data_IF_601088727308
#
_entry.id   IF_601088727308
#
_cell.length_a   1.000
_cell.length_b   1.000
_cell.length_c   1.000
_cell.angle_alpha   90.00
_cell.angle_beta   90.00
_cell.angle_gamma   90.00
#
_symmetry.space_group_name_H-M   'P 1'
#
loop_
_entity.id
_entity.type
_entity.pdbx_description
1 polymer ?
#
# COMPACT_ATOMS: atom_id res chain seq x y z
N UNK A 1 14.62 1.27 24.46
CA UNK A 1 14.95 -0.30 24.88
C UNK A 1 14.85 -1.22 23.13
N UNK A 2 13.50 -0.60 22.27
CA UNK A 2 13.45 -0.71 21.29
C UNK A 2 14.26 -0.78 20.53
N UNK A 3 14.74 0.45 19.78
CA UNK A 3 16.02 1.08 19.32
C UNK A 3 16.82 -0.09 19.18
N UNK A 4 17.89 -0.72 20.24
CA UNK A 4 18.99 -1.02 20.53
C UNK A 4 18.37 -2.88 19.94
N UNK A 5 17.43 -3.22 20.07
CA UNK A 5 17.06 -4.51 19.76
C UNK A 5 16.88 -4.77 18.11
N UNK A 6 16.73 -3.88 17.29
CA UNK A 6 16.30 -3.75 16.02
C UNK A 6 17.58 -3.46 15.60
N UNK A 7 18.85 -2.37 16.09
CA UNK A 7 19.63 -2.94 15.38
C UNK A 7 20.84 -3.58 15.89
N UNK A 8 20.62 -4.48 16.84
CA UNK A 8 21.16 -5.89 16.90
C UNK A 8 20.88 -6.95 15.93
N UNK A 9 19.55 -7.24 15.96
CA UNK A 9 18.78 -7.98 15.06
C UNK A 9 19.57 -7.95 13.59
N UNK A 10 19.67 -6.32 12.77
CA UNK A 10 19.98 -6.06 11.68
C UNK A 10 21.32 -6.68 11.58
N UNK A 11 22.12 -6.59 12.61
CA UNK A 11 23.97 -6.52 11.85
C UNK A 11 23.71 -8.34 12.46
N UNK A 12 23.26 -8.44 13.08
CA UNK A 12 23.71 -10.08 13.99
C UNK A 12 22.95 -11.14 13.09
N UNK A 13 22.06 -10.85 12.61
CA UNK A 13 21.24 -12.07 11.57
C UNK A 13 22.00 -12.21 10.25
N UNK A 14 22.92 -11.08 9.57
CA UNK A 14 23.71 -11.29 8.23
C UNK A 14 24.79 -12.00 8.97
N UNK A 15 25.68 -11.23 9.71
CA UNK A 15 26.82 -11.68 10.56
C UNK A 15 26.56 -13.78 10.83
N UNK A 16 25.35 -13.82 10.92
CA UNK A 16 25.01 -15.01 11.76
C UNK A 16 24.72 -16.19 10.39
N UNK A 17 24.51 -15.70 8.91
CA UNK A 17 24.57 -16.32 7.72
C UNK A 17 26.00 -16.28 7.49
N UNK A 18 26.58 -15.25 7.72
CA UNK A 18 28.18 -15.56 7.31
C UNK A 18 29.03 -16.44 8.17
N UNK A 19 28.50 -16.70 9.47
CA UNK A 19 29.19 -17.94 9.75
C UNK A 19 28.77 -19.31 9.40
N UNK A 20 27.21 -19.12 9.62
CA UNK A 20 26.44 -20.98 8.70
C UNK A 20 27.48 -21.18 7.28
N UNK A 21 27.30 -20.11 6.40
CA UNK A 21 27.89 -20.56 5.52
C UNK A 21 29.06 -20.86 5.61
N UNK A 22 30.03 -19.97 6.46
CA UNK A 22 31.33 -20.46 6.74
C UNK A 22 31.40 -21.51 7.18
N UNK A 23 31.15 -22.18 8.02
CA UNK A 23 31.13 -23.55 8.95
C UNK A 23 30.56 -24.54 8.04
N UNK A 24 29.62 -24.36 6.79
CA UNK A 24 29.17 -25.41 6.28
C UNK A 24 30.33 -26.31 5.24
N UNK A 25 31.59 -25.13 4.73
CA UNK A 25 32.78 -25.69 4.41
C UNK A 25 33.79 -26.48 5.20
N UNK A 26 33.45 -26.85 6.42
CA UNK A 26 34.29 -27.84 7.20
C UNK A 26 33.68 -28.90 7.32
N UNK A 27 31.89 -29.07 6.77
CA UNK A 27 31.49 -30.63 6.64
C UNK A 27 31.71 -32.02 6.52
N UNK A 28 32.18 -31.69 5.08
CA UNK A 28 33.09 -32.75 4.30
C UNK A 28 34.35 -33.31 4.81
N UNK A 29 35.03 -32.94 6.31
CA UNK A 29 36.52 -33.04 6.99
C UNK A 29 35.88 -34.72 7.63
N UNK A 30 37.20 -35.48 7.67
CA UNK A 30 37.06 -36.71 8.55
C UNK A 30 37.26 -36.09 10.53
N UNK A 31 36.98 -35.03 10.00
CA UNK A 31 37.03 -34.19 11.72
C UNK A 31 35.91 -34.61 12.18
N UNK A 32 34.25 -35.03 12.04
CA UNK A 32 33.18 -35.16 12.18
C UNK A 32 32.83 -36.51 11.57
N UNK A 33 33.42 -37.37 10.87
CA UNK A 33 32.63 -38.80 11.10
C UNK A 33 31.41 -38.78 10.22
N UNK A 34 30.83 -37.97 9.37
CA UNK A 34 29.22 -37.47 8.94
C UNK A 34 29.03 -38.46 7.96
N UNK A 35 29.99 -39.23 7.32
CA UNK A 35 29.51 -39.93 5.82
C UNK A 35 27.74 -40.01 5.86
N UNK A 36 27.22 -40.78 6.46
CA UNK A 36 25.50 -40.55 6.49
C UNK A 36 24.74 -39.67 7.12
N UNK A 37 25.84 -38.97 7.43
CA UNK A 37 24.74 -37.77 7.87
C UNK A 37 24.82 -36.11 7.20
N UNK A 38 25.71 -35.94 6.25
CA UNK A 38 26.06 -35.37 5.68
C UNK A 38 24.91 -34.45 5.05
N UNK A 39 24.17 -35.18 4.42
CA UNK A 39 22.62 -34.30 3.97
C UNK A 39 21.72 -34.07 4.60
N UNK A 40 21.66 -34.01 5.96
CA UNK A 40 20.62 -33.76 7.06
C UNK A 40 21.79 -32.80 7.81
N UNK A 41 22.32 -32.56 7.97
CA UNK A 41 23.30 -31.60 8.76
C UNK A 41 23.33 -30.55 7.34
N UNK A 42 23.43 -30.87 6.20
CA UNK A 42 23.59 -29.21 4.58
C UNK A 42 22.14 -29.20 4.88
N UNK A 43 21.01 -29.91 4.62
CA UNK A 43 19.36 -29.65 4.75
C UNK A 43 19.28 -28.68 5.95
N UNK A 44 19.63 -28.94 7.47
CA UNK A 44 19.56 -28.06 8.31
C UNK A 44 19.94 -26.48 8.53
N UNK A 45 21.33 -26.67 7.74
CA UNK A 45 22.07 -25.61 7.65
C UNK A 45 21.36 -24.94 6.36
N UNK A 46 20.57 -25.52 5.11
CA UNK A 46 19.79 -24.40 4.49
C UNK A 46 18.46 -24.02 4.89
N UNK A 47 17.73 -24.55 5.78
CA UNK A 47 16.69 -24.24 6.36
C UNK A 47 17.20 -23.23 7.37
N UNK A 48 18.10 -22.94 8.14
CA UNK A 48 18.55 -21.58 9.03
C UNK A 48 19.25 -20.88 8.09
N UNK A 49 19.89 -20.96 6.71
CA UNK A 49 20.23 -19.85 5.98
C UNK A 49 18.74 -19.16 5.84
N UNK A 50 17.43 -20.01 5.09
CA UNK A 50 16.35 -19.40 4.69
C UNK A 50 15.89 -18.66 5.84
N UNK A 51 15.92 -19.23 7.14
CA UNK A 51 15.13 -18.18 8.08
C UNK A 51 16.04 -16.81 8.11
N UNK A 52 17.59 -16.89 7.93
CA UNK A 52 18.31 -16.03 8.28
C UNK A 52 17.90 -14.76 7.15
N UNK A 53 17.38 -14.90 5.85
CA UNK A 53 17.28 -14.39 4.69
C UNK A 53 15.76 -14.01 4.57
N UNK A 54 15.06 -14.61 5.31
CA UNK A 54 13.17 -14.08 6.13
C UNK A 54 13.74 -13.21 7.05
N UNK A 55 14.48 -13.00 7.60
CA UNK A 55 14.98 -12.34 8.93
C UNK A 55 15.09 -10.92 8.19
N UNK A 56 16.17 -11.04 7.47
CA UNK A 56 17.07 -9.75 6.88
C UNK A 56 15.61 -9.49 6.17
N UNK A 57 15.11 -10.05 5.29
CA UNK A 57 13.97 -9.38 4.96
C UNK A 57 13.13 -7.73 5.63
N UNK A 58 12.84 -8.74 6.52
CA UNK A 58 11.56 -8.21 7.72
C UNK A 58 12.44 -7.11 8.19
N UNK A 59 13.82 -6.73 8.03
CA UNK A 59 14.62 -5.97 9.37
C UNK A 59 15.11 -4.73 8.13
N UNK A 60 15.58 -5.10 7.05
CA UNK A 60 16.48 -4.22 6.26
C UNK A 60 15.48 -4.06 5.10
N UNK A 61 14.21 -5.15 4.62
CA UNK A 61 13.80 -4.83 3.38
C UNK A 61 14.98 -5.16 2.32
N UNK A 62 13.62 -5.62 0.71
CA UNK A 62 14.18 -6.66 -0.31
C UNK A 62 15.60 -5.92 -1.12
N UNK A 63 15.67 -4.09 -1.17
CA UNK A 63 16.59 -3.82 -1.80
C UNK A 63 18.12 -3.62 -1.10
N UNK A 64 18.53 -3.55 0.26
CA UNK A 64 19.07 -3.45 1.03
C UNK A 64 19.30 -4.46 1.83
N UNK A 65 18.59 -5.58 2.07
CA UNK A 65 18.70 -6.81 2.83
C UNK A 65 19.43 -7.66 1.50
N UNK A 66 18.93 -7.56 0.02
CA UNK A 66 19.57 -8.15 -0.89
C UNK A 66 20.85 -7.93 -1.01
N UNK A 67 21.47 -6.83 -1.14
CA UNK A 67 22.83 -6.18 -1.35
C UNK A 67 23.35 -6.34 -0.46
N UNK A 68 23.14 -7.01 1.06
CA UNK A 68 23.60 -7.44 2.07
C UNK A 68 24.17 -9.12 1.60
N UNK A 69 22.76 -10.19 1.60
CA UNK A 69 23.20 -11.00 1.27
C UNK A 69 23.91 -11.26 0.24
N UNK A 70 23.59 -10.56 -0.95
CA UNK A 70 24.51 -10.66 -1.82
C UNK A 70 26.25 -10.54 -1.77
N UNK A 71 26.58 -9.36 -1.07
CA UNK A 71 27.69 -8.87 -0.20
C UNK A 71 28.48 -10.07 0.18
N UNK A 72 27.27 -10.72 1.56
CA UNK A 72 27.59 -12.19 2.06
C UNK A 72 28.29 -13.24 1.18
N UNK A 73 27.29 -13.45 0.07
CA UNK A 73 27.80 -15.04 -0.63
C UNK A 73 28.91 -14.57 -1.30
N UNK A 74 29.15 -13.28 -1.98
CA UNK A 74 30.74 -13.33 -2.69
C UNK A 74 31.70 -13.13 -2.05
N UNK A 75 31.63 -12.70 -0.53
CA UNK A 75 32.44 -13.25 0.61
C UNK A 75 32.89 -13.77 1.17
N UNK A 76 32.09 -14.77 1.12
CA UNK A 76 31.91 -16.20 1.33
C UNK A 76 32.58 -17.11 0.68
N UNK A 77 32.29 -16.91 -0.64
CA UNK A 77 33.13 -17.62 -1.73
C UNK A 77 34.34 -17.11 -1.68
N UNK A 78 34.74 -15.56 -1.89
CA UNK A 78 36.18 -15.86 -1.77
C UNK A 78 36.93 -16.05 -0.81
N UNK A 79 36.44 -15.87 0.65
CA UNK A 79 37.05 -16.19 1.93
C UNK A 79 37.17 -18.06 1.96
N UNK A 80 36.41 -18.68 1.38
CA UNK A 80 36.88 -20.23 0.75
C UNK A 80 37.93 -20.47 -0.22
N UNK A 81 37.52 -19.70 -1.26
CA UNK A 81 39.13 -19.92 -2.07
C UNK A 81 40.32 -19.81 -1.34
N UNK A 82 40.22 -18.89 -0.88
CA UNK A 82 41.29 -18.29 -0.08
C UNK A 82 41.90 -19.21 0.80
N UNK A 83 41.07 -20.01 1.58
CA UNK A 83 41.59 -21.17 2.50
C UNK A 83 41.14 -22.44 2.43
N UNK A 84 40.76 -22.60 0.96
CA UNK A 84 41.24 -23.68 0.35
C UNK A 84 42.38 -23.65 -0.32
N UNK A 85 43.46 -22.95 -0.73
CA UNK A 85 44.35 -21.81 -1.38
C UNK A 85 45.73 -22.33 -0.66
N UNK A 86 45.47 -21.74 0.23
CA UNK A 86 46.57 -21.64 1.75
C UNK A 86 46.24 -23.07 2.57
N UNK A 87 45.32 -23.36 2.98
CA UNK A 87 45.11 -24.63 3.60
C UNK A 87 45.12 -26.07 3.05
N UNK A 88 45.48 -25.83 1.77
CA UNK A 88 45.36 -27.35 1.10
C UNK A 88 45.60 -28.49 1.58
N UNK A 89 46.71 -28.84 2.63
CA UNK A 89 46.77 -29.80 3.15
C UNK A 89 45.79 -30.12 4.44
N UNK A 90 44.95 -29.42 4.47
CA UNK A 90 43.67 -29.92 5.88
C UNK A 90 42.52 -30.05 5.33
N UNK A 91 42.12 -29.56 3.60
CA UNK A 91 40.85 -29.55 2.50
C UNK A 91 41.48 -30.75 1.54
N UNK A 92 42.36 -31.74 1.27
CA UNK A 92 43.02 -32.59 0.92
C UNK A 92 42.53 -33.90 1.38
N UNK A 93 40.89 -33.85 0.60
CA UNK A 93 40.19 -34.82 0.38
C UNK A 93 40.01 -35.42 -1.13
N UNK A 94 41.40 -36.14 -1.18
CA UNK A 94 41.27 -37.32 -2.22
C UNK A 94 41.57 -36.85 -3.61
N UNK A 95 40.98 -35.82 -3.82
CA UNK A 95 40.67 -34.87 -5.17
C UNK A 95 41.67 -33.98 -5.40
N UNK A 96 41.62 -33.52 -6.64
CA UNK A 96 42.15 -32.84 -7.61
C UNK A 96 41.62 -31.06 -6.71
N UNK A 97 42.25 -30.62 -6.64
CA UNK A 97 42.30 -28.73 -6.04
C UNK A 97 40.88 -28.05 -6.55
N UNK A 98 41.00 -28.43 -7.99
CA UNK A 98 39.62 -27.64 -8.92
C UNK A 98 38.58 -28.50 -8.30
N UNK A 99 38.34 -29.77 -8.28
CA UNK A 99 37.03 -30.11 -7.85
C UNK A 99 36.48 -29.83 -6.65
N UNK A 100 37.64 -29.90 -5.40
CA UNK A 100 37.02 -29.75 -4.08
C UNK A 100 36.71 -27.32 -3.74
N UNK A 101 37.97 -26.95 -4.87
CA UNK A 101 37.41 -25.45 -5.76
C UNK A 101 35.72 -25.29 -5.90
N UNK A 102 35.35 -26.29 -6.62
CA UNK A 102 33.90 -25.98 -7.35
C UNK A 102 33.06 -26.55 -6.51
N UNK A 103 32.97 -27.38 -5.82
CA UNK A 103 32.13 -27.93 -4.59
C UNK A 103 31.81 -27.00 -3.30
N UNK A 104 32.91 -26.21 -2.83
CA UNK A 104 32.49 -25.41 -1.74
C UNK A 104 31.87 -23.94 -2.41
N UNK A 105 32.48 -23.86 -4.08
CA UNK A 105 31.91 -22.63 -4.35
C UNK A 105 30.30 -23.03 -4.28
N UNK A 106 30.48 -23.94 -4.68
CA UNK A 106 28.66 -24.38 -5.27
C UNK A 106 27.62 -24.20 -3.80
N UNK A 107 28.45 -24.84 -3.27
CA UNK A 107 27.93 -25.24 -1.75
C UNK A 107 27.69 -23.54 -1.02
N UNK A 108 28.47 -22.54 -1.20
CA UNK A 108 28.51 -21.42 -0.49
C UNK A 108 26.99 -20.78 -1.83
N UNK A 109 27.27 -20.85 -2.78
CA UNK A 109 26.24 -20.27 -3.90
C UNK A 109 25.04 -20.84 -3.47
N UNK A 110 24.53 -21.69 -3.25
CA UNK A 110 23.97 -22.81 -3.11
C UNK A 110 22.81 -22.28 -1.27
N UNK A 111 23.53 -21.89 -0.34
CA UNK A 111 23.25 -21.44 0.76
C UNK A 111 22.88 -20.29 1.22
N UNK A 112 23.91 -19.58 0.23
CA UNK A 112 22.95 -18.17 -0.33
C UNK A 112 22.02 -18.10 -0.87
N UNK A 113 21.63 -19.08 -1.97
CA UNK A 113 20.13 -18.90 -2.76
C UNK A 113 19.03 -19.28 -2.19
N UNK A 114 19.48 -19.78 -1.29
CA UNK A 114 18.40 -20.66 -0.27
C UNK A 114 18.14 -19.62 0.86
N UNK A 115 18.88 -18.70 1.28
CA UNK A 115 18.67 -17.28 1.75
C UNK A 115 17.96 -16.17 1.05
N UNK A 116 18.48 -15.99 0.06
CA UNK A 116 17.72 -15.07 -0.78
C UNK A 116 16.45 -15.21 -1.17
N UNK A 117 15.85 -16.67 -1.18
CA UNK A 117 15.05 -17.68 -1.40
C UNK A 117 13.93 -17.07 -0.31
N UNK A 118 14.65 -17.29 1.19
CA UNK A 118 13.27 -16.75 2.49
C UNK A 118 13.15 -15.77 2.29
N UNK A 119 14.32 -14.76 1.79
CA UNK A 119 13.99 -12.87 1.49
C UNK A 119 12.89 -12.98 0.68
N UNK A 120 12.56 -13.95 -0.73
CA UNK A 120 11.81 -13.91 -1.81
C UNK A 120 10.60 -13.95 -0.92
N UNK A 121 10.58 -14.86 -0.48
CA UNK A 121 9.10 -15.55 0.40
C UNK A 121 8.48 -14.41 1.19
N UNK A 122 9.60 -13.99 1.96
CA UNK A 122 8.99 -12.79 3.15
C UNK A 122 8.58 -11.55 2.87
N UNK A 123 8.87 -11.48 1.52
CA UNK A 123 8.35 -10.37 0.28
C UNK A 123 7.57 -10.44 -0.13
N UNK A 124 7.15 -11.40 -0.78
CA UNK A 124 5.37 -11.89 -1.15
C UNK A 124 4.77 -11.65 -0.56
N UNK A 125 4.56 -12.11 0.57
CA UNK A 125 3.82 -12.37 1.63
C UNK A 125 3.34 -10.91 2.17
N UNK A 126 4.35 -9.63 2.69
CA UNK A 126 4.51 -8.89 3.10
C UNK A 126 3.58 -7.92 1.86
N UNK A 127 3.72 -8.22 0.86
CA UNK A 127 3.04 -6.80 -0.41
C UNK A 127 1.75 -7.88 -0.43
N UNK A 128 1.56 -9.07 -0.46
CA UNK A 128 0.08 -9.54 -0.52
C UNK A 128 -0.99 -9.15 0.60
N UNK A 129 -0.20 -8.84 1.82
CA UNK A 129 -0.86 -8.43 3.19
C UNK A 129 -0.88 -6.61 3.16
N UNK A 130 0.04 -5.90 2.23
CA UNK A 130 -0.53 -4.29 1.63
C UNK A 130 -1.68 -4.57 0.62
N UNK A 131 -1.26 -5.14 -0.18
CA UNK A 131 -2.60 -5.26 -1.34
C UNK A 131 -3.83 -5.40 -1.14
N UNK A 132 -3.93 -6.54 0.00
CA UNK A 132 -5.60 -7.00 0.68
C UNK A 132 -5.77 -5.32 1.55
N UNK A 133 -4.74 -5.13 2.35
CA UNK A 133 -5.42 -3.66 3.29
C UNK A 133 -5.80 -2.62 2.12
N UNK A 134 -4.93 -2.39 1.23
CA UNK A 134 -4.90 -1.49 0.22
C UNK A 134 -6.44 -1.20 -0.77
N UNK A 135 -6.55 -2.80 -1.26
CA UNK A 135 -7.93 -2.83 -1.86
C UNK A 135 -9.04 -2.82 -0.84
N UNK A 136 -9.37 -3.03 0.75
CA UNK A 136 -10.34 -2.99 1.26
C UNK A 136 -10.78 -0.89 2.01
N UNK A 137 -9.36 -0.38 1.71
CA UNK A 137 -9.26 1.50 1.92
C UNK A 137 -10.16 1.57 0.68
N UNK A 138 -9.60 0.95 -0.33
CA UNK A 138 -10.29 1.54 -1.83
C UNK A 138 -11.84 1.43 -1.71
N UNK A 139 -12.30 0.32 -1.54
CA UNK A 139 -13.41 -0.21 -1.23
C UNK A 139 -14.28 1.06 -0.57
N UNK A 140 -13.82 0.78 0.62
CA UNK A 140 -14.38 2.19 1.73
C UNK A 140 -14.42 3.52 1.21
N UNK A 141 -13.16 3.90 0.53
CA UNK A 141 -13.65 5.39 -0.16
C UNK A 141 -14.42 5.11 -1.51
N UNK A 142 -14.37 4.01 -2.47
CA UNK A 142 -15.06 4.04 -3.58
C UNK A 142 -16.96 4.44 -3.03
N UNK A 143 -17.05 3.27 -1.50
CA UNK A 143 -18.76 3.01 -1.00
C UNK A 143 -18.92 4.58 -0.87
N UNK A 144 -17.90 5.36 0.77
CA UNK A 144 -17.65 6.60 0.40
C UNK A 144 -18.17 7.57 -0.64
N UNK A 145 -17.31 7.42 -1.47
CA UNK A 145 -17.76 8.25 -2.42
C UNK A 145 -18.63 8.34 -3.53
N UNK A 146 -19.93 6.83 -3.48
CA UNK A 146 -21.39 6.70 -3.83
C UNK A 146 -22.24 7.45 -2.98
N UNK A 147 -21.81 7.33 -1.64
CA UNK A 147 -23.32 7.70 -0.77
C UNK A 147 -22.72 9.17 -0.78
N UNK A 148 -21.75 9.80 -1.05
CA UNK A 148 -21.57 11.21 -0.75
C UNK A 148 -22.18 11.92 -2.59
N UNK A 149 -22.32 10.62 -3.21
CA UNK A 149 -23.21 11.45 -4.77
C UNK A 149 -24.41 11.38 -4.50
N UNK A 150 -24.76 10.47 -3.83
CA UNK A 150 -26.35 10.25 -3.93
C UNK A 150 -26.45 11.82 -2.71
N UNK A 151 -26.21 11.55 -1.63
CA UNK A 151 -26.47 12.87 -0.86
C UNK A 151 -26.86 14.27 -1.55
N UNK A 152 -25.17 14.43 -2.58
CA UNK A 152 -25.36 15.49 -3.12
C UNK A 152 -26.50 15.21 -4.29
N UNK A 153 -26.86 14.44 -4.76
CA UNK A 153 -28.05 14.79 -5.92
C UNK A 153 -29.11 14.92 -5.03
N UNK A 154 -29.67 14.75 -4.28
CA UNK A 154 -30.82 14.51 -3.12
C UNK A 154 -30.79 15.57 -2.86
N UNK A 155 -29.30 16.70 -2.51
CA UNK A 155 -29.39 18.62 -1.83
C UNK A 155 -29.71 19.25 -2.72
N UNK A 156 -29.34 18.97 -4.21
CA UNK A 156 -29.58 19.60 -5.26
C UNK A 156 -31.21 19.09 -6.42
N UNK A 157 -32.19 18.26 -5.74
CA UNK A 157 -33.36 17.62 -6.16
C UNK A 157 -34.37 18.34 -4.94
N UNK A 158 -33.56 18.87 -3.45
CA UNK A 158 -34.40 19.79 -2.63
C UNK A 158 -34.09 20.87 -3.29
N UNK A 159 -33.20 21.37 -3.58
CA UNK A 159 -32.97 22.99 -3.76
C UNK A 159 -33.47 23.11 -4.71
N UNK A 160 -34.03 22.32 -5.93
CA UNK A 160 -34.71 22.04 -7.03
C UNK A 160 -36.22 22.39 -6.74
N UNK A 161 -36.26 21.61 -5.86
CA UNK A 161 -37.87 21.15 -5.29
C UNK A 161 -38.12 23.24 -4.20
N UNK A 162 -37.62 23.21 -3.97
CA UNK A 162 -37.43 24.92 -3.46
C UNK A 162 -37.62 25.97 -3.88
N UNK A 163 -37.18 26.16 -5.24
CA UNK A 163 -36.61 26.90 -6.27
C UNK A 163 -38.13 26.93 -6.91
N UNK A 164 -39.10 25.73 -7.37
CA UNK A 164 -39.97 25.29 -8.41
C UNK A 164 -40.85 26.11 -7.20
N UNK A 165 -40.85 25.79 -6.02
CA UNK A 165 -42.00 26.37 -4.92
C UNK A 165 -41.87 27.82 -4.74
N UNK A 166 -41.14 28.14 -4.45
CA UNK A 166 -40.89 29.98 -4.53
C UNK A 166 -41.03 30.66 -6.12
N UNK A 167 -41.16 30.00 -7.09
CA UNK A 167 -41.53 30.31 -8.48
C UNK A 167 -43.28 30.47 -8.49
N UNK A 168 -43.94 29.04 -7.97
CA UNK A 168 -45.23 28.84 -8.22
C UNK A 168 -45.77 30.37 -7.31
N UNK A 169 -45.15 30.19 -5.50
CA UNK A 169 -45.82 30.93 -4.66
C UNK A 169 -45.53 32.96 -5.55
N UNK A 170 -44.70 32.94 -6.00
CA UNK A 170 -44.71 34.49 -6.64
C UNK A 170 -45.51 34.89 -7.90
N UNK A 171 -45.24 33.23 -8.66
CA UNK A 171 -46.27 33.49 -10.09
C UNK A 171 -48.27 33.68 -8.97
N UNK A 172 -48.38 33.36 -8.34
CA UNK A 172 -49.54 33.37 -7.14
C UNK A 172 -49.87 35.08 -6.45
N UNK A 173 -48.83 35.34 -6.29
CA UNK A 173 -48.57 36.72 -5.43
C UNK A 173 -48.89 37.07 -6.69
N UNK A 174 -47.72 37.16 -7.53
CA UNK A 174 -47.86 38.57 -9.12
C UNK A 174 -49.33 38.42 -9.29
N UNK A 175 -50.09 37.22 -9.82
CA UNK A 175 -51.78 37.41 -9.50
C UNK A 175 -52.56 38.19 -9.15
N UNK A 176 -52.63 37.62 -8.31
CA UNK A 176 -53.07 38.38 -6.76
C UNK A 176 -53.03 39.91 -7.29
N UNK A 177 -51.97 40.62 -7.21
CA UNK A 177 -51.49 42.04 -7.64
C UNK A 177 -51.84 42.70 -8.86
N UNK A 178 -52.28 41.50 -10.06
CA UNK A 178 -52.67 41.85 -11.07
C UNK A 178 -53.93 41.93 -11.23
N UNK A 179 -54.72 41.32 -10.23
CA UNK A 179 -56.48 41.36 -10.44
C UNK A 179 -56.87 42.16 -9.39
N UNK A 180 -55.88 42.67 -8.15
CA UNK A 180 -56.24 43.62 -7.69
C UNK A 180 -56.07 44.96 -8.10
N UNK A 181 -54.98 45.07 -9.04
CA UNK A 181 -54.59 46.71 -10.01
C UNK A 181 -56.36 46.58 -10.70
N UNK A 182 -56.21 45.63 -11.26
CA UNK A 182 -57.44 45.46 -12.32
C UNK A 182 -58.72 46.08 -11.61
N UNK A 183 -58.70 45.63 -10.64
CA UNK A 183 -60.08 45.94 -9.88
C UNK A 183 -59.98 47.41 -9.14
N UNK A 184 -58.86 47.64 -8.98
CA UNK A 184 -58.56 49.17 -8.59
C UNK A 184 -58.99 49.81 -9.60
N UNK A 185 -58.46 49.90 -11.37
CA UNK A 185 -58.93 51.07 -12.10
C UNK A 185 -60.38 50.57 -12.36
N UNK A 186 -60.96 49.47 -12.27
CA UNK A 186 -62.26 49.54 -12.73
C UNK A 186 -62.84 50.56 -11.21
N UNK A 187 -62.59 50.51 -10.68
CA UNK A 187 -63.31 51.79 -9.04
C UNK A 187 -62.70 52.84 -9.84
N UNK A 188 -62.02 52.91 -9.89
CA UNK A 188 -61.82 54.65 -10.01
C UNK A 188 -62.21 55.02 -11.72
N UNK A 189 -62.43 54.17 -12.42
CA UNK A 189 -63.43 54.65 -14.12
C UNK A 189 -64.47 55.10 -13.48
N UNK A 190 -65.21 54.11 -12.41
CA UNK A 190 -66.42 54.33 -12.21
C UNK A 190 -66.82 55.54 -11.37
N UNK A 191 -65.79 55.92 -10.55
CA UNK A 191 -65.70 56.69 -9.18
C UNK A 191 -65.04 58.11 -10.34
N UNK A 192 -64.29 57.85 -11.41
CA UNK A 192 -64.30 59.79 -12.22
C UNK A 192 -65.60 59.66 -13.21
N UNK A 193 -65.96 58.59 -13.33
CA UNK A 193 -67.49 58.67 -13.82
C UNK A 193 -68.64 59.25 -13.67
N UNK A 194 -68.73 58.74 -11.92
CA UNK A 194 -69.71 59.68 -11.14
C UNK A 194 -69.43 60.82 -10.77
N UNK A 195 -68.40 61.41 -10.54
CA UNK A 195 -67.52 62.95 -10.53
C UNK A 195 -68.37 63.42 -11.54
N UNK A 196 -67.45 63.19 -13.33
CA UNK A 196 -68.23 64.19 -14.11
C UNK A 196 -69.87 64.45 -13.92
N UNK A 197 -70.05 63.30 -13.96
CA UNK A 197 -71.91 63.33 -13.45
C UNK A 197 -72.27 64.56 -12.88
N UNK A 198 -72.00 64.28 -11.50
CA UNK A 198 -72.04 65.40 -10.24
C UNK A 198 -71.69 66.36 -11.11
N UNK A 199 -69.99 67.12 -11.64
CA UNK A 199 -69.88 68.21 -12.21
C UNK A 199 -71.44 68.66 -13.44
N UNK A 200 -71.31 67.48 -14.01
CA UNK A 200 -72.12 68.09 -14.99
C UNK A 200 -73.52 68.88 -14.10
N UNK A 201 -74.04 68.23 -13.34
CA UNK A 201 -75.15 68.63 -12.50
C UNK A 201 -74.80 70.16 -12.17
N UNK A 202 -74.05 70.27 -11.40
CA UNK A 202 -73.20 71.63 -10.76
C UNK A 202 -73.05 72.79 -12.02
N UNK A 203 -72.42 72.67 -13.19
CA UNK A 203 -72.46 73.16 -14.19
C UNK A 203 -73.60 73.62 -14.81
N UNK A 204 -74.97 73.07 -14.67
CA UNK A 204 -76.09 73.62 -15.29
C UNK A 204 -77.09 74.04 -13.61
N UNK A 205 -76.16 75.56 -12.95
CA UNK A 205 -77.57 76.31 -12.82
C UNK A 205 -78.83 76.66 -13.69
N UNK A 206 -80.03 76.54 -13.09
CA UNK A 206 -81.25 77.19 -13.90
C UNK A 206 -80.77 78.31 -15.21
#
# INVERSE_FOLDING_TARGET
MKIKKDLLIRYVVPALLAVLMFSSNFLNKKLFGFDDQNFAVWFVLSVLCFACGWYINQSLGWHLGGRVVFSIIVAAAFISIVMITFFREYFDANEMITENLLLYSLRNIMLGAMAFFGMAVAEVLMLQKELLVFQEKQKIIDDTGKDLKKEAELELREAKIKAQKFLNDAESEAKEITLKKERIEKELKEFIRTEKEFIKKYEKPE
#
